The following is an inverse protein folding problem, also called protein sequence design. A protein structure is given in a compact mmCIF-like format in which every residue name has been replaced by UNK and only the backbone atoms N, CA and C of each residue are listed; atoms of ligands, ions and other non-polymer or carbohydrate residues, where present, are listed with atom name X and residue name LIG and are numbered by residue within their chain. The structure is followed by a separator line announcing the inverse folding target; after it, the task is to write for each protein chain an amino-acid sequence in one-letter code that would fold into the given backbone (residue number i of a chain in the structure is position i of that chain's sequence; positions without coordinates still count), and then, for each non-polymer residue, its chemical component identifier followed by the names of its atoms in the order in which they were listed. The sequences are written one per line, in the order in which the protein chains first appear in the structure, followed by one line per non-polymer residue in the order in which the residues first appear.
data_IF_941910895391
#
_entry.id   IF_941910895391
#
_cell.length_a   1.000
_cell.length_b   1.000
_cell.length_c   1.000
_cell.angle_alpha   90.00
_cell.angle_beta   90.00
_cell.angle_gamma   90.00
#
_symmetry.space_group_name_H-M   'P 1'
#
loop_
_entity.id
_entity.type
_entity.pdbx_description
1 polymer ?
#
# COMPACT_ATOMS: atom_id res chain seq x y z
N UNK A 1 8.64 0.53 -8.77
CA UNK A 1 8.34 1.91 -8.83
C UNK A 1 7.68 2.31 -7.81
N UNK A 2 8.02 3.83 -7.96
CA UNK A 2 7.26 4.82 -6.45
C UNK A 2 6.08 5.77 -7.27
N UNK A 3 5.04 6.00 -6.52
CA UNK A 3 4.20 6.36 -6.64
C UNK A 3 4.36 7.39 -5.46
N UNK A 4 3.50 8.86 -6.22
CA UNK A 4 3.45 10.24 -5.01
C UNK A 4 1.76 10.69 -5.34
N UNK A 5 0.95 10.83 -4.49
CA UNK A 5 -0.46 11.20 -4.87
C UNK A 5 -0.35 12.63 -3.84
N UNK A 6 -0.23 13.62 -4.43
CA UNK A 6 -1.04 15.01 -3.89
C UNK A 6 -2.60 15.51 -4.07
N UNK A 7 -2.37 16.77 -3.14
CA UNK A 7 -3.93 17.29 -3.49
C UNK A 7 -3.67 17.82 -5.00
N UNK A 8 -3.01 17.83 -5.59
CA UNK A 8 -2.75 18.63 -6.91
C UNK A 8 -2.09 17.97 -8.49
N UNK A 9 -2.00 16.51 -7.90
CA UNK A 9 -1.29 15.35 -9.03
C UNK A 9 -1.16 14.19 -8.73
N UNK A 10 -0.95 13.40 -9.35
CA UNK A 10 -0.39 12.06 -9.31
C UNK A 10 0.75 12.11 -10.19
N UNK A 11 2.01 11.29 -9.53
CA UNK A 11 3.18 11.33 -10.15
C UNK A 11 4.06 9.89 -9.64
N UNK A 12 4.70 9.32 -11.16
CA UNK A 12 4.89 8.02 -10.84
C UNK A 12 6.57 7.80 -11.48
N UNK A 13 7.23 7.08 -10.52
CA UNK A 13 9.06 7.01 -11.26
C UNK A 13 8.87 5.24 -11.28
N UNK A 14 9.34 4.92 -12.46
CA UNK A 14 9.89 3.67 -12.90
C UNK A 14 11.31 3.12 -12.75
N UNK A 15 12.10 2.50 -12.12
CA UNK A 15 13.48 2.22 -12.64
C UNK A 15 12.98 1.07 -13.98
N UNK A 16 14.52 0.79 -14.39
CA UNK A 16 14.68 0.48 -16.36
C UNK A 16 14.22 -0.91 -15.80
N UNK A 17 14.66 -1.71 -15.14
CA UNK A 17 14.75 -3.12 -14.66
C UNK A 17 12.92 -3.19 -14.67
N UNK A 18 12.08 -2.35 -13.77
CA UNK A 18 10.79 -2.36 -13.64
C UNK A 18 9.94 -2.19 -14.75
N UNK A 19 10.35 -1.43 -16.13
CA UNK A 19 10.28 -1.13 -17.21
C UNK A 19 9.98 -2.21 -18.01
N UNK A 20 11.27 -2.71 -18.02
CA UNK A 20 11.45 -3.95 -18.84
C UNK A 20 10.51 -5.25 -18.44
N UNK A 21 10.65 -5.72 -17.32
CA UNK A 21 9.39 -6.33 -17.01
C UNK A 21 8.17 -5.94 -17.10
N UNK A 22 7.77 -5.41 -17.01
CA UNK A 22 6.77 -4.75 -17.69
C UNK A 22 6.38 -4.46 -19.20
N UNK A 23 7.22 -4.49 -20.07
CA UNK A 23 7.32 -4.86 -21.32
C UNK A 23 6.87 -6.62 -21.89
N UNK A 24 8.15 -7.27 -21.35
CA UNK A 24 7.92 -8.68 -21.23
C UNK A 24 6.63 -9.11 -20.45
N UNK A 25 5.80 -9.05 -19.57
CA UNK A 25 4.88 -9.43 -19.41
C UNK A 25 3.77 -9.18 -20.15
N UNK A 26 3.70 -7.89 -20.90
CA UNK A 26 2.61 -7.41 -21.30
C UNK A 26 3.07 -8.15 -23.26
N UNK A 27 3.54 -9.21 -23.24
CA UNK A 27 3.90 -10.13 -24.28
C UNK A 27 4.41 -8.58 -25.76
N UNK A 28 4.78 -7.57 -25.30
CA UNK A 28 5.29 -6.68 -26.25
C UNK A 28 6.43 -6.76 -26.78
N UNK A 29 6.73 -5.83 -27.75
CA UNK A 29 8.34 -6.00 -28.12
C UNK A 29 8.93 -4.78 -27.26
N UNK A 30 10.20 -4.96 -26.72
CA UNK A 30 10.36 -3.98 -26.09
C UNK A 30 11.22 -2.93 -26.70
N UNK A 31 10.40 -1.72 -26.72
CA UNK A 31 10.81 -0.88 -27.44
C UNK A 31 12.12 0.40 -26.17
N UNK A 32 13.39 -0.32 -26.59
CA UNK A 32 14.11 0.31 -25.67
C UNK A 32 14.52 1.96 -25.41
N UNK A 33 14.03 2.53 -26.46
CA UNK A 33 14.33 3.90 -26.51
C UNK A 33 13.09 4.41 -25.37
N UNK A 34 11.68 3.99 -25.70
CA UNK A 34 10.88 3.93 -24.33
C UNK A 34 11.40 3.85 -22.79
N UNK A 35 12.14 2.59 -22.93
CA UNK A 35 12.58 2.50 -21.50
C UNK A 35 13.57 3.32 -20.78
N UNK A 36 14.52 3.96 -21.95
CA UNK A 36 15.88 4.71 -21.84
C UNK A 36 15.22 5.86 -21.46
N UNK A 37 13.94 6.68 -22.28
CA UNK A 37 13.08 7.77 -22.09
C UNK A 37 12.44 8.10 -20.70
N UNK A 38 11.77 7.08 -19.92
CA UNK A 38 11.25 6.65 -19.10
C UNK A 38 11.71 6.75 -17.78
N UNK A 39 12.84 5.54 -17.73
CA UNK A 39 13.62 5.15 -16.76
C UNK A 39 14.00 6.08 -16.05
N UNK A 40 13.53 6.34 -14.16
CA UNK A 40 13.80 6.84 -13.09
C UNK A 40 13.43 8.46 -13.36
N UNK A 41 12.57 8.62 -14.41
CA UNK A 41 11.98 10.38 -14.02
C UNK A 41 10.92 10.11 -13.40
N UNK A 42 10.66 11.20 -12.44
CA UNK A 42 9.18 11.08 -12.37
C UNK A 42 8.42 12.02 -13.24
N UNK A 43 7.19 11.02 -13.58
CA UNK A 43 6.37 11.59 -15.09
C UNK A 43 5.02 11.62 -13.90
N UNK A 44 4.31 13.22 -13.88
CA UNK A 44 2.82 13.83 -14.00
C UNK A 44 1.96 12.85 -14.74
N UNK A 45 1.41 12.48 -14.04
CA UNK A 45 0.26 11.86 -14.62
C UNK A 45 -0.97 12.28 -14.96
N UNK A 46 -1.79 12.04 -15.86
CA UNK A 46 -3.27 12.79 -15.95
C UNK A 46 -4.07 13.00 -14.94
N UNK A 47 -4.97 13.83 -14.97
CA UNK A 47 -6.06 13.90 -13.92
C UNK A 47 -7.12 13.59 -13.91
N UNK A 48 -7.17 12.51 -14.38
CA UNK A 48 -8.09 11.09 -14.59
C UNK A 48 -7.84 9.90 -14.06
N UNK A 49 -6.45 9.78 -14.21
CA UNK A 49 -5.71 8.61 -13.38
C UNK A 49 -5.50 8.99 -11.96
N UNK A 50 -4.98 10.53 -11.67
CA UNK A 50 -5.08 11.11 -9.93
C UNK A 50 -6.38 11.29 -9.67
N UNK A 51 -7.59 11.13 -10.18
CA UNK A 51 -8.71 11.29 -9.34
C UNK A 51 -9.33 9.77 -9.38
N UNK A 52 -9.03 8.37 -9.99
CA UNK A 52 -8.66 7.19 -9.75
C UNK A 52 -8.21 7.15 -8.52
N UNK A 53 -6.77 7.42 -8.82
CA UNK A 53 -5.93 7.04 -6.96
C UNK A 53 -6.84 7.69 -5.80
N UNK A 54 -7.23 8.90 -5.83
CA UNK A 54 -7.98 9.34 -4.56
C UNK A 54 -9.44 8.73 -4.07
N UNK A 55 -9.87 8.09 -5.57
CA UNK A 55 -11.11 7.05 -4.97
C UNK A 55 -10.99 6.10 -4.61
N UNK A 56 -9.65 5.65 -4.51
CA UNK A 56 -8.89 3.77 -4.25
C UNK A 56 -9.04 3.69 -3.11
N UNK A 57 -8.58 4.66 -2.15
CA UNK A 57 -7.97 5.16 -0.75
C UNK A 57 -9.42 5.59 0.12
N UNK A 58 -10.90 5.29 0.00
CA UNK A 58 -11.57 5.63 0.99
C UNK A 58 -11.22 5.35 2.35
N UNK A 59 -11.37 5.88 3.14
CA UNK A 59 -11.11 5.66 4.72
C UNK A 59 -11.69 4.70 5.01
N UNK A 60 -13.05 4.81 4.67
CA UNK A 60 -13.88 3.69 5.48
C UNK A 60 -13.78 2.34 4.88
N UNK A 61 -14.03 2.47 3.35
CA UNK A 61 -13.39 0.89 2.26
C UNK A 61 -12.28 0.12 2.77
N UNK A 62 -11.00 0.96 3.55
CA UNK A 62 -10.07 0.32 3.62
C UNK A 62 -10.08 0.07 4.98
N UNK A 63 -10.98 0.52 6.07
CA UNK A 63 -11.23 -0.12 6.93
C UNK A 63 -12.36 -1.18 6.96
N UNK A 64 -13.08 -1.56 6.30
CA UNK A 64 -14.62 -2.65 6.07
C UNK A 64 -13.33 -3.68 5.47
N UNK A 65 -12.25 -3.54 4.48
CA UNK A 65 -11.09 -4.56 4.19
C UNK A 65 -10.76 -4.96 5.28
N UNK A 66 -9.71 -4.16 6.02
CA UNK A 66 -9.20 -4.70 7.06
C UNK A 66 -9.85 -5.47 8.25
N UNK A 67 -10.94 -4.78 8.41
CA UNK A 67 -12.00 -5.39 9.76
C UNK A 67 -12.46 -7.44 8.95
N UNK A 68 -13.04 -7.22 7.93
CA UNK A 68 -12.71 -8.18 6.83
C UNK A 68 -11.65 -9.28 6.43
N UNK A 69 -10.60 -8.96 6.11
CA UNK A 69 -9.63 -9.51 5.94
C UNK A 69 -8.63 -9.76 7.67
N UNK A 70 -9.08 -9.38 8.78
CA UNK A 70 -8.08 -9.59 9.48
C UNK A 70 -8.77 -10.13 11.04
N UNK A 71 -10.13 -9.76 10.95
CA UNK A 71 -10.91 -10.08 12.16
C UNK A 71 -11.77 -10.65 11.83
N UNK A 72 -11.65 -12.38 12.25
CA UNK A 72 -12.88 -13.53 12.11
C UNK A 72 -13.85 -12.73 12.59
N UNK A 73 -14.90 -13.44 11.12
CA UNK A 73 -16.38 -13.49 11.60
C UNK A 73 -16.26 -13.66 13.15
N UNK A 74 -17.30 -13.44 13.90
CA UNK A 74 -18.01 -13.51 15.90
C UNK A 74 -18.11 -15.51 15.47
N UNK A 75 -19.20 -16.57 14.18
CA UNK A 75 -19.52 -17.33 13.80
C UNK A 75 -17.90 -18.42 13.60
N UNK A 76 -16.93 -17.74 13.29
CA UNK A 76 -15.60 -18.50 12.27
C UNK A 76 -14.98 -18.05 13.92
N UNK A 77 -14.96 -18.12 15.22
CA UNK A 77 -14.13 -17.82 16.25
C UNK A 77 -14.40 -19.17 17.55
N UNK A 78 -13.37 -20.31 18.02
CA UNK A 78 -13.39 -21.29 18.12
C UNK A 78 -12.81 -21.29 19.79
N UNK A 79 -14.13 -21.17 20.50
CA UNK A 79 -13.85 -21.12 21.53
C UNK A 79 -13.07 -19.46 22.46
N UNK A 80 -12.68 -19.39 23.58
CA UNK A 80 -12.02 -18.20 24.51
C UNK A 80 -11.37 -17.48 23.57
N UNK A 81 -11.33 -16.50 22.95
CA UNK A 81 -10.08 -16.03 23.07
C UNK A 81 -9.26 -15.03 23.89
N UNK A 82 -7.97 -15.75 23.78
CA UNK A 82 -6.76 -14.96 25.20
C UNK A 82 -6.71 -13.73 24.89
N UNK A 83 -6.95 -12.76 25.76
CA UNK A 83 -6.48 -11.37 26.15
C UNK A 83 -5.74 -11.11 26.77
N UNK A 84 -4.17 -10.90 26.81
CA UNK A 84 -3.13 -10.42 27.48
C UNK A 84 -2.53 -8.91 27.56
N UNK A 85 -2.49 -8.16 28.49
CA UNK A 85 -1.02 -7.40 28.58
C UNK A 85 0.23 -7.89 27.78
N UNK A 86 0.41 -7.00 26.66
CA UNK A 86 1.79 -7.36 25.47
C UNK A 86 2.98 -6.15 25.77
N UNK A 87 3.67 -6.06 25.10
CA UNK A 87 4.79 -4.86 24.55
C UNK A 87 4.95 -5.40 22.95
N UNK A 88 4.53 -4.47 22.26
CA UNK A 88 4.75 -4.52 20.94
C UNK A 88 5.89 -3.19 20.03
N UNK A 89 7.01 -3.75 19.59
CA UNK A 89 8.11 -2.40 18.75
C UNK A 89 8.13 -1.31 20.14
N UNK A 90 8.10 -2.04 21.74
CA UNK A 90 8.17 -1.05 22.59
C UNK A 90 7.04 -0.28 23.04
N UNK A 91 6.04 -0.34 22.62
CA UNK A 91 4.94 0.36 23.19
C UNK A 91 4.01 -0.76 23.94
N UNK A 92 3.15 -0.22 24.78
CA UNK A 92 1.96 -1.42 25.51
C UNK A 92 1.03 -1.56 24.95
N UNK A 93 0.98 -2.54 25.10
CA UNK A 93 -0.43 -3.43 23.67
C UNK A 93 -1.34 -4.23 24.92
N UNK A 94 -2.76 -4.49 24.29
CA UNK A 94 -3.64 -5.30 24.68
C UNK A 94 -2.80 -6.49 23.20
N UNK A 95 -2.67 -7.50 23.56
CA UNK A 95 -2.38 -8.82 22.68
C UNK A 95 -3.76 -9.76 23.01
N UNK A 96 -4.11 -9.45 21.67
CA UNK A 96 -5.68 -10.92 21.82
C UNK A 96 -5.39 -11.60 20.73
N UNK A 97 -6.06 -12.87 21.19
CA UNK A 97 -5.41 -14.40 19.87
C UNK A 97 -6.47 -14.99 20.07
N UNK A 98 -7.24 -15.22 18.91
CA UNK A 98 -8.17 -16.13 18.12
C UNK A 98 -7.76 -17.18 17.60
N UNK A 99 -8.63 -18.28 17.50
CA UNK A 99 -8.25 -19.66 16.96
C UNK A 99 -9.68 -19.60 15.93
N UNK A 100 -9.67 -19.98 14.56
CA UNK A 100 -10.53 -20.25 13.75
C UNK A 100 -10.00 -21.36 12.89
N UNK A 101 -10.37 -22.36 12.88
CA UNK A 101 -10.29 -23.91 13.08
C UNK A 101 -8.68 -24.48 13.37
N UNK A 102 -7.72 -24.23 12.55
CA UNK A 102 -6.21 -24.62 12.71
C UNK A 102 -5.89 -23.66 13.07
N UNK A 103 -6.52 -22.41 12.91
CA UNK A 103 -4.92 -21.20 12.17
C UNK A 103 -5.71 -20.20 13.33
N UNK A 104 -4.14 -19.37 13.56
CA UNK A 104 -4.54 -18.20 14.72
C UNK A 104 -4.60 -17.47 14.15
N UNK A 105 -5.18 -16.15 14.79
CA UNK A 105 -5.29 -15.06 14.16
C UNK A 105 -4.58 -14.08 15.57
N UNK A 106 -3.23 -13.32 15.27
CA UNK A 106 -3.49 -12.66 16.70
C UNK A 106 -3.00 -11.13 16.59
N UNK A 107 -3.91 -10.23 17.27
CA UNK A 107 -3.42 -8.87 17.48
C UNK A 107 -3.02 -7.95 18.10
N UNK A 108 -2.12 -7.07 18.14
CA UNK A 108 -1.78 -6.28 19.16
C UNK A 108 -2.29 -4.92 18.96
N UNK A 109 -3.43 -4.45 20.00
CA UNK A 109 -3.96 -3.42 19.84
C UNK A 109 -3.18 -2.27 21.04
N UNK A 110 -3.22 -0.80 20.75
CA UNK A 110 -2.52 0.27 21.92
C UNK A 110 -3.13 -0.06 22.75
N UNK A 111 -2.34 -0.11 24.33
CA UNK A 111 -2.82 -0.26 25.48
C UNK A 111 -3.75 1.03 26.19
N UNK A 112 -2.79 1.89 25.21
CA UNK A 112 -3.09 3.66 25.98
C UNK A 112 -3.47 4.36 24.50
N UNK A 113 -4.66 5.65 25.46
CA UNK A 113 -5.41 6.14 24.45
C UNK A 113 -6.08 5.90 24.08
N UNK A 114 -6.59 6.69 22.64
CA UNK A 114 -7.59 5.86 21.46
C UNK A 114 -6.80 4.36 20.93
N UNK A 115 -7.54 3.38 20.94
CA UNK A 115 -7.29 2.18 20.68
C UNK A 115 -7.02 2.04 18.85
N UNK A 116 -6.02 1.75 18.77
CA UNK A 116 -5.64 1.10 17.17
C UNK A 116 -5.10 0.03 17.22
N UNK A 117 -4.72 -0.33 15.79
CA UNK A 117 -4.06 -1.63 15.61
C UNK A 117 -3.16 -1.50 15.21
N UNK A 118 -1.90 -2.06 15.63
CA UNK A 118 -0.52 -2.08 15.72
C UNK A 118 0.01 -3.52 14.90
N UNK A 119 -0.37 -4.37 14.88
CA UNK A 119 0.07 -5.43 14.02
C UNK A 119 -0.91 -6.59 13.94
N UNK A 120 -0.95 -7.10 13.06
CA UNK A 120 -2.19 -8.67 12.65
C UNK A 120 -1.10 -9.33 11.85
N UNK A 121 -1.11 -10.99 12.87
CA UNK A 121 -0.36 -12.09 12.64
C UNK A 121 -1.81 -12.87 12.37
N UNK A 122 -1.50 -13.51 11.00
CA UNK A 122 -2.78 -14.45 10.55
C UNK A 122 -1.67 -15.97 9.93
N UNK A 123 -2.20 -16.96 10.28
CA UNK A 123 -1.19 -17.95 9.86
C UNK A 123 -1.73 -18.49 8.70
N UNK A 124 -3.15 -18.30 8.88
CA UNK A 124 -4.42 -18.86 7.58
C UNK A 124 -3.59 -18.80 6.02
N UNK A 125 -3.44 -17.53 6.19
CA UNK A 125 -2.64 -16.85 4.86
C UNK A 125 -1.68 -16.07 4.85
N UNK A 126 -0.53 -16.05 5.70
CA UNK A 126 0.81 -15.86 6.15
C UNK A 126 0.96 -14.44 6.10
N UNK A 127 -0.20 -13.55 6.71
CA UNK A 127 0.02 -12.47 6.82
C UNK A 127 0.32 -12.10 8.29
N UNK A 128 1.16 -10.66 7.88
CA UNK A 128 2.33 -10.34 9.20
C UNK A 128 2.42 -9.07 8.73
N UNK A 129 1.31 -8.06 9.28
CA UNK A 129 0.97 -6.54 9.12
C UNK A 129 1.38 -5.85 9.87
N UNK A 130 2.43 -4.68 10.05
CA UNK A 130 2.56 -3.92 11.08
C UNK A 130 2.15 -1.95 10.65
N UNK A 131 1.32 -1.93 11.74
CA UNK A 131 0.82 -0.52 11.54
C UNK A 131 1.46 0.57 11.93
N UNK A 132 1.95 1.33 11.40
CA UNK A 132 3.75 2.38 12.08
C UNK A 132 2.57 3.79 12.29
N UNK A 133 3.65 4.58 12.67
CA UNK A 133 3.36 6.12 12.56
C UNK A 133 1.66 6.65 12.58
N UNK A 134 0.66 6.17 13.49
CA UNK A 134 -0.60 6.38 13.55
C UNK A 134 -0.84 7.55 13.96
N UNK A 135 -2.06 8.49 13.47
CA UNK A 135 -2.17 9.87 13.81
C UNK A 135 -0.76 10.69 13.27
N UNK A 136 0.27 10.59 12.89
CA UNK A 136 1.23 11.41 12.08
C UNK A 136 0.70 11.66 10.87
N UNK A 137 0.63 13.15 10.73
CA UNK A 137 0.68 13.57 9.33
C UNK A 137 1.63 13.39 8.64
N UNK A 138 0.99 12.56 7.37
CA UNK A 138 1.77 12.56 6.35
C UNK A 138 2.35 13.65 5.53
N UNK A 139 3.72 14.42 5.17
CA UNK A 139 3.69 15.49 4.00
C UNK A 139 4.15 14.79 3.18
N UNK A 140 3.39 15.48 1.88
CA UNK A 140 3.97 14.82 0.25
C UNK A 140 4.38 15.64 -0.33
N UNK A 141 5.62 15.80 -1.12
CA UNK A 141 5.85 16.78 -1.87
C UNK A 141 5.86 16.31 -3.30
N UNK A 142 5.38 17.25 -3.76
CA UNK A 142 5.66 16.99 -5.82
C UNK A 142 6.77 17.36 -5.77
N UNK A 143 7.18 15.95 -6.37
CA UNK A 143 8.44 15.36 -6.96
C UNK A 143 9.20 16.89 -7.92
N UNK A 144 10.58 16.70 -7.17
CA UNK A 144 10.91 18.19 -8.24
C UNK A 144 11.33 17.37 -9.95
N UNK A 145 11.54 18.37 -10.97
CA UNK A 145 11.81 17.79 -12.28
C UNK A 145 10.55 17.11 -12.68
N UNK A 146 9.35 17.04 -12.28
CA UNK A 146 8.46 15.90 -12.83
C UNK A 146 8.05 16.62 -14.07
N UNK A 147 7.87 15.66 -15.13
CA UNK A 147 7.74 15.81 -16.87
C UNK A 147 6.42 15.57 -17.05
N UNK A 148 5.22 16.39 -17.42
CA UNK A 148 4.11 15.45 -18.06
C UNK A 148 4.37 14.67 -18.89
N UNK A 149 2.90 13.60 -18.50
CA UNK A 149 2.94 12.39 -19.76
C UNK A 149 2.97 12.37 -20.71
N UNK A 150 2.00 13.36 -21.40
CA UNK A 150 2.08 13.65 -22.97
C UNK A 150 3.45 14.86 -23.36
N UNK A 151 4.66 14.88 -22.62
CA UNK A 151 5.83 15.62 -23.26
C UNK A 151 6.43 14.35 -23.38
N UNK A 152 6.60 13.54 -22.17
CA UNK A 152 7.03 12.08 -22.08
C UNK A 152 6.92 11.29 -23.26
N UNK A 153 5.44 11.29 -23.32
CA UNK A 153 4.94 10.16 -24.70
C UNK A 153 5.67 10.86 -26.61
N UNK A 154 5.33 12.14 -26.11
CA UNK A 154 6.10 12.73 -27.54
C UNK A 154 7.83 12.29 -27.53
N UNK A 155 8.14 12.57 -26.59
CA UNK A 155 9.99 12.34 -26.61
C UNK A 155 10.03 10.99 -27.17
N UNK A 156 9.34 10.00 -26.54
CA UNK A 156 9.48 8.77 -26.94
C UNK A 156 8.81 8.36 -28.36
N UNK A 157 8.13 9.18 -28.95
CA UNK A 157 7.42 8.93 -30.60
C UNK A 157 8.85 9.96 -31.24
N UNK A 158 9.08 11.13 -30.76
CA UNK A 158 10.13 10.96 -31.32
C UNK A 158 11.90 10.54 -31.81
N UNK A 159 12.17 9.73 -31.02
CA UNK A 159 12.96 8.69 -30.58
C UNK A 159 12.78 7.33 -31.74
N UNK A 160 11.39 7.36 -31.87
CA UNK A 160 11.32 5.96 -32.90
C UNK A 160 11.92 6.08 -34.26
#
# INVERSE_FOLDING_TARGET
MDIVATSTGLYSRASESFLRMGEATRGGEEVPHKVEIMADRWIRRSPEAHETVLKTCPLKAERTRLESDYVPAQGDLEGPHVREAAVFQGKPTVKITYRVGRDTVVLHIAAKGKPYLLNVVNTANGEDTTFRDVGKRLQVMTPPGAVHELDIAREVMEAQ
#
